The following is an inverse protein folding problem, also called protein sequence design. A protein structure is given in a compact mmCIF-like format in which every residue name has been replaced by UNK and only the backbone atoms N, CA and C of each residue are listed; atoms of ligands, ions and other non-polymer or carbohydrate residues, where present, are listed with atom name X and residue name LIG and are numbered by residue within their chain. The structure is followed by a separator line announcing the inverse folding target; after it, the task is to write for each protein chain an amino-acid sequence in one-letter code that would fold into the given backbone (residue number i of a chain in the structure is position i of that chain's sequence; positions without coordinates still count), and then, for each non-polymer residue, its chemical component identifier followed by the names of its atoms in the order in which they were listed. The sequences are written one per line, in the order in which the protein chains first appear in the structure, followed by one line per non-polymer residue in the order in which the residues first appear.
data_IF_185964943315
#
_entry.id   IF_185964943315
#
_cell.length_a   1.000
_cell.length_b   1.000
_cell.length_c   1.000
_cell.angle_alpha   90.00
_cell.angle_beta   90.00
_cell.angle_gamma   90.00
#
_symmetry.space_group_name_H-M   'P 1'
#
loop_
_entity.id
_entity.type
_entity.pdbx_description
1 polymer ?
#
# COMPACT_ATOMS: atom_id res chain seq x y z
N UNK A 1 33.63 -8.11 -13.52
CA UNK A 1 32.81 -8.80 -13.07
C UNK A 1 31.60 -7.77 -13.03
N UNK A 2 30.33 -7.99 -13.64
CA UNK A 2 28.99 -7.59 -13.79
C UNK A 2 28.53 -7.60 -11.91
N UNK A 3 28.63 -6.25 -11.69
CA UNK A 3 27.92 -5.71 -9.75
C UNK A 3 26.76 -5.95 -10.28
N UNK A 4 25.99 -7.13 -9.42
CA UNK A 4 24.30 -7.57 -9.54
C UNK A 4 23.49 -6.24 -8.65
N UNK A 5 23.11 -5.06 -9.18
CA UNK A 5 21.93 -4.24 -8.65
C UNK A 5 21.45 -5.59 -7.50
N UNK A 6 21.44 -5.41 -5.86
CA UNK A 6 20.62 -4.96 -5.18
C UNK A 6 19.72 -4.51 -4.63
N UNK A 7 19.28 -3.13 -5.40
CA UNK A 7 18.22 -1.94 -4.81
C UNK A 7 16.94 -2.73 -4.90
N UNK A 8 16.98 -3.39 -5.67
CA UNK A 8 15.47 -4.11 -6.13
C UNK A 8 15.06 -4.65 -4.16
N UNK A 9 16.20 -5.24 -4.02
CA UNK A 9 15.33 -5.93 -2.63
C UNK A 9 15.44 -5.41 -1.31
N UNK A 10 16.09 -4.53 -1.26
CA UNK A 10 16.02 -3.26 -0.44
C UNK A 10 14.74 -2.98 -0.54
N UNK A 11 14.44 -2.01 -1.47
CA UNK A 11 13.28 -1.67 -1.62
C UNK A 11 11.64 -3.19 -1.19
N UNK A 12 11.90 -3.89 -1.78
CA UNK A 12 11.03 -5.11 -1.23
C UNK A 12 10.85 -5.20 0.67
N UNK A 13 12.43 -5.47 0.71
CA UNK A 13 12.45 -5.18 2.12
C UNK A 13 11.36 -4.08 3.15
N UNK A 14 11.49 -2.95 2.11
CA UNK A 14 11.07 -1.65 2.64
C UNK A 14 9.58 -1.52 2.87
N UNK A 15 8.87 -2.00 1.59
CA UNK A 15 7.79 -1.81 1.17
C UNK A 15 6.75 -3.44 2.54
N UNK A 16 7.51 -4.32 3.19
CA UNK A 16 7.49 -5.33 4.40
C UNK A 16 6.85 -4.82 5.23
N UNK A 17 8.20 -3.93 5.57
CA UNK A 17 8.43 -3.42 7.07
C UNK A 17 7.19 -2.13 7.20
N UNK A 18 6.98 -1.41 5.61
CA UNK A 18 5.62 -0.57 5.41
C UNK A 18 4.57 -0.73 5.30
N UNK A 19 3.97 -2.51 5.19
CA UNK A 19 2.91 -2.98 4.94
C UNK A 19 2.34 -3.61 6.66
N UNK A 20 3.40 -4.10 7.57
CA UNK A 20 2.96 -4.20 8.62
C UNK A 20 2.77 -3.52 9.46
N UNK A 21 3.70 -2.08 9.09
CA UNK A 21 3.15 -0.75 9.67
C UNK A 21 1.92 -0.52 9.85
N UNK A 22 1.75 -0.12 8.48
CA UNK A 22 -0.11 0.47 8.45
C UNK A 22 -1.34 -0.89 8.20
N UNK A 23 -0.45 -1.88 7.82
CA UNK A 23 -2.03 -2.55 7.86
C UNK A 23 -3.22 -2.71 8.88
N UNK A 24 -2.61 -2.39 10.32
CA UNK A 24 -3.48 -2.35 11.05
C UNK A 24 -3.14 -1.06 11.78
N UNK A 25 -2.98 0.15 11.12
CA UNK A 25 -3.00 1.70 11.83
C UNK A 25 -4.37 1.41 11.84
N UNK A 26 -4.55 3.22 12.41
CA UNK A 26 -5.87 3.83 12.15
C UNK A 26 -5.79 4.64 11.06
N UNK A 27 -5.44 4.61 10.38
CA UNK A 27 -5.18 5.93 9.21
C UNK A 27 -5.96 5.82 8.39
N UNK A 28 -7.21 7.17 8.17
CA UNK A 28 -8.47 7.05 8.25
C UNK A 28 -8.83 7.38 7.15
N UNK A 29 -7.82 7.43 5.76
CA UNK A 29 -8.25 7.89 4.17
C UNK A 29 -6.74 7.11 3.47
N UNK A 30 -7.37 6.92 2.13
CA UNK A 30 -5.93 6.20 0.96
C UNK A 30 -5.18 7.84 1.19
N UNK A 31 -5.50 8.70 1.05
CA UNK A 31 -4.72 10.22 0.84
C UNK A 31 -3.67 10.33 1.72
N UNK A 32 -3.69 9.83 3.21
CA UNK A 32 -3.11 9.99 4.04
C UNK A 32 -2.22 9.35 4.14
N UNK A 33 -2.56 7.74 4.06
CA UNK A 33 -1.94 7.04 3.78
C UNK A 33 -1.02 6.74 2.58
N UNK A 34 -1.19 7.03 1.33
CA UNK A 34 0.03 7.38 0.36
C UNK A 34 0.74 8.22 0.23
N UNK A 35 0.37 9.78 1.17
CA UNK A 35 1.59 10.41 1.62
C UNK A 35 2.32 10.29 2.32
N UNK A 36 1.89 8.97 3.38
CA UNK A 36 2.97 8.47 4.20
C UNK A 36 3.86 7.50 3.33
N UNK A 37 3.69 7.23 2.22
CA UNK A 37 4.43 5.74 1.74
C UNK A 37 4.99 7.00 0.39
N UNK A 38 4.59 7.51 -0.03
CA UNK A 38 5.17 8.06 -1.20
C UNK A 38 7.06 9.29 -0.44
N UNK A 39 6.93 8.86 0.91
CA UNK A 39 8.08 9.91 1.80
C UNK A 39 9.05 8.26 1.98
N UNK A 40 9.14 7.51 1.43
CA UNK A 40 9.77 6.38 1.73
C UNK A 40 9.86 5.30 0.50
N UNK A 41 8.70 5.34 -0.44
CA UNK A 41 8.78 4.81 -1.90
C UNK A 41 8.54 6.11 -3.11
N UNK A 42 9.11 5.48 -4.04
CA UNK A 42 8.55 5.76 -5.53
C UNK A 42 6.90 5.92 -5.44
N UNK A 43 6.28 7.09 -6.11
CA UNK A 43 5.54 6.55 -6.46
C UNK A 43 4.32 5.53 -6.81
N UNK A 44 5.26 4.88 -8.00
CA UNK A 44 4.46 3.20 -8.28
C UNK A 44 4.36 2.49 -7.29
N UNK A 45 5.43 2.51 -6.36
CA UNK A 45 5.47 1.42 -5.11
C UNK A 45 4.60 2.02 -4.11
N UNK A 46 4.77 2.98 -4.07
CA UNK A 46 3.64 3.96 -3.05
C UNK A 46 2.34 3.57 -3.45
N UNK A 47 1.95 3.68 -4.25
CA UNK A 47 0.51 3.51 -4.64
C UNK A 47 0.38 1.88 -4.62
N UNK A 48 0.67 1.03 -5.03
CA UNK A 48 0.87 -0.46 -5.14
C UNK A 48 0.58 -1.15 -3.86
N UNK A 49 1.18 -0.32 -2.92
CA UNK A 49 1.44 -0.73 -1.43
C UNK A 49 0.46 -0.19 -0.67
N UNK A 50 0.10 0.62 -0.80
CA UNK A 50 -1.49 1.47 -0.42
C UNK A 50 -2.60 0.75 -0.77
N UNK A 51 -2.90 0.10 -2.09
CA UNK A 51 -3.79 -0.83 -2.64
C UNK A 51 -3.46 -2.34 -1.89
N UNK A 52 -2.93 -2.43 -1.97
CA UNK A 52 -2.39 -3.77 -1.11
C UNK A 52 -2.56 -3.65 0.68
N UNK A 53 -2.90 -2.73 0.72
CA UNK A 53 -3.00 -2.40 2.52
C UNK A 53 -4.55 -2.25 2.93
N UNK A 54 -4.87 -1.68 1.89
CA UNK A 54 -6.36 -1.27 1.49
C UNK A 54 -7.33 -2.65 1.64
N UNK A 55 -7.23 -3.44 0.63
CA UNK A 55 -7.32 -4.33 0.15
C UNK A 55 -7.73 -5.42 1.57
N UNK A 56 -6.25 -5.30 2.24
CA UNK A 56 -6.09 -6.54 3.78
C UNK A 56 -6.91 -6.26 4.52
N UNK A 57 -6.73 -4.55 4.77
CA UNK A 57 -7.92 -4.07 6.10
C UNK A 57 -9.42 -4.44 5.70
N UNK A 58 -9.54 -4.52 4.35
CA UNK A 58 -11.56 -4.84 3.74
C UNK A 58 -11.44 -6.23 4.48
N UNK A 59 -10.18 -7.52 3.81
CA UNK A 59 -10.75 -8.54 4.00
C UNK A 59 -10.78 -9.16 5.83
N UNK A 60 -9.51 -8.30 6.15
CA UNK A 60 -9.88 -8.41 7.74
C UNK A 60 -11.00 -7.80 8.82
N UNK A 61 -11.60 -6.85 8.57
CA UNK A 61 -12.62 -6.34 8.90
C UNK A 61 -13.96 -6.83 8.25
N UNK A 62 -14.05 -8.08 7.55
CA UNK A 62 -15.55 -8.72 6.88
C UNK A 62 -16.24 -7.95 6.22
N UNK A 63 -15.84 -6.55 5.25
CA UNK A 63 -16.48 -5.84 5.12
C UNK A 63 -17.92 -6.63 4.47
N UNK A 64 -18.80 -5.52 4.23
CA UNK A 64 -20.34 -5.90 3.00
C UNK A 64 -19.43 -5.52 1.97
N UNK A 65 -20.23 -6.27 1.04
CA UNK A 65 -20.05 -6.28 -0.88
C UNK A 65 -19.87 -4.41 -1.39
N UNK A 66 -20.55 -3.79 -0.53
CA UNK A 66 -20.86 -2.28 -0.78
C UNK A 66 -19.37 -1.36 -0.17
N UNK A 67 -18.79 -1.78 0.89
CA UNK A 67 -17.70 -1.26 1.64
C UNK A 67 -16.56 -1.87 0.66
N UNK A 68 -16.28 -2.93 0.42
CA UNK A 68 -15.69 -3.70 -0.58
C UNK A 68 -15.24 -3.14 -1.68
N UNK A 69 -16.99 -2.65 -2.23
CA UNK A 69 -16.80 -2.11 -3.76
C UNK A 69 -16.11 -0.57 -3.68
N UNK A 70 -16.44 0.44 -2.68
CA UNK A 70 -16.23 1.51 -2.60
C UNK A 70 -14.40 1.54 -2.23
N UNK A 71 -14.03 0.63 -1.41
CA UNK A 71 -12.55 -0.08 -1.20
C UNK A 71 -11.79 0.09 -2.51
N UNK A 72 -12.09 -0.85 -3.40
CA UNK A 72 -12.02 -1.54 -4.81
C UNK A 72 -11.66 0.71 -5.34
N UNK A 73 -13.20 1.15 -5.45
CA UNK A 73 -12.85 2.02 -6.15
C UNK A 73 -11.89 3.12 -5.91
N UNK A 74 -11.69 3.68 -4.56
CA UNK A 74 -10.64 4.12 -3.44
C UNK A 74 -9.29 3.55 -4.21
N UNK A 75 -9.35 2.03 -4.44
CA UNK A 75 -7.55 1.58 -4.45
C UNK A 75 -7.46 2.17 -6.26
N UNK A 76 -8.10 1.77 -6.71
CA UNK A 76 -8.46 1.93 -8.50
C UNK A 76 -7.78 4.09 -8.80
N UNK A 77 -8.49 4.90 -7.74
CA UNK A 77 -8.17 6.31 -7.54
C UNK A 77 -6.28 6.10 -7.40
N UNK A 78 -5.88 5.69 -6.29
CA UNK A 78 -4.77 5.50 -6.07
C UNK A 78 -3.51 4.98 -7.54
N UNK A 79 -4.24 4.37 -8.81
CA UNK A 79 -3.71 4.45 -9.92
C UNK A 79 -4.00 5.06 -10.64
N UNK A 80 -4.73 6.36 -10.96
CA UNK A 80 -5.35 7.49 -12.19
C UNK A 80 -4.53 8.60 -11.46
#
# INVERSE_FOLDING_TARGET
MPQVDHSWVEVEIKKAKLFEKYVDAPVENCHELLSHLMKELDERNARLLAAKILLQRAERRRLTQLELRRLHEDAERCFQ
#
